data_IF_773449561935
#
_entry.id   IF_773449561935
#
_cell.length_a   1.000
_cell.length_b   1.000
_cell.length_c   1.000
_cell.angle_alpha   90.00
_cell.angle_beta   90.00
_cell.angle_gamma   90.00
#
_symmetry.space_group_name_H-M   'P 1'
#
loop_
_entity.id
_entity.type
_entity.pdbx_description
1 polymer ?
#
# COMPACT_ATOMS: atom_id res chain seq x y z
N UNK A 1 -42.47 -32.86 38.67
CA UNK A 1 -42.33 -34.11 39.13
C UNK A 1 -41.26 -34.51 37.64
N UNK A 2 -40.02 -35.06 38.12
CA UNK A 2 -39.13 -35.90 37.22
C UNK A 2 -38.06 -35.17 36.90
N UNK A 3 -37.15 -35.25 37.46
CA UNK A 3 -35.49 -34.82 37.50
C UNK A 3 -34.97 -35.73 36.66
N UNK A 4 -34.12 -35.13 35.76
CA UNK A 4 -33.13 -36.24 35.40
C UNK A 4 -32.06 -35.28 35.38
N UNK A 5 -30.98 -36.12 36.30
CA UNK A 5 -29.18 -35.83 36.30
C UNK A 5 -28.49 -36.61 35.37
N UNK A 6 -27.72 -35.63 34.61
CA UNK A 6 -26.33 -36.42 33.85
C UNK A 6 -25.53 -36.13 34.57
N UNK A 7 -24.75 -36.62 34.71
CA UNK A 7 -23.14 -37.17 35.40
C UNK A 7 -22.13 -36.88 34.18
N UNK A 8 -20.93 -36.04 34.74
CA UNK A 8 -19.57 -35.71 34.27
C UNK A 8 -18.65 -37.19 33.95
N UNK A 9 -18.87 -37.54 33.02
CA UNK A 9 -17.38 -38.33 32.91
C UNK A 9 -16.21 -37.45 32.18
N UNK A 10 -14.59 -37.27 33.49
CA UNK A 10 -14.00 -36.84 33.16
C UNK A 10 -13.24 -37.77 32.51
N UNK A 11 -12.41 -37.67 31.52
CA UNK A 11 -11.26 -38.62 30.92
C UNK A 11 -9.99 -37.49 30.85
N UNK A 12 -8.89 -38.30 31.60
CA UNK A 12 -7.75 -37.53 31.76
C UNK A 12 -7.09 -37.87 30.20
N UNK A 13 -6.24 -36.92 29.65
CA UNK A 13 -5.25 -37.04 28.44
C UNK A 13 -3.58 -36.96 29.02
N UNK A 14 -3.35 -38.32 28.56
CA UNK A 14 -1.73 -38.49 28.60
C UNK A 14 -0.90 -37.39 28.05
N UNK A 15 0.23 -36.75 28.26
CA UNK A 15 0.69 -35.72 27.90
C UNK A 15 1.81 -36.88 27.96
N UNK A 16 2.64 -36.88 26.40
CA UNK A 16 3.88 -37.73 26.17
C UNK A 16 4.55 -36.46 24.94
N UNK A 17 5.89 -35.94 25.84
CA UNK A 17 6.82 -35.16 25.33
C UNK A 17 7.89 -35.88 24.22
N UNK A 18 7.71 -35.25 22.92
CA UNK A 18 9.30 -35.88 22.63
C UNK A 18 10.64 -35.08 22.52
N UNK A 19 11.52 -36.36 22.76
CA UNK A 19 12.78 -36.01 23.19
C UNK A 19 13.45 -35.53 21.71
N UNK A 20 14.05 -34.62 22.00
CA UNK A 20 15.18 -34.15 21.11
C UNK A 20 16.27 -34.63 21.59
N UNK A 21 16.87 -35.27 20.86
CA UNK A 21 18.38 -35.06 20.74
C UNK A 21 19.09 -34.44 19.36
N UNK A 22 20.21 -34.05 20.00
CA UNK A 22 20.85 -33.40 18.91
C UNK A 22 21.44 -34.04 18.09
N UNK A 23 22.01 -33.78 16.88
CA UNK A 23 22.39 -34.38 15.88
C UNK A 23 23.78 -33.32 15.44
N UNK A 24 24.54 -33.34 15.80
CA UNK A 24 26.17 -32.50 15.54
C UNK A 24 26.74 -32.94 14.62
N UNK A 25 26.75 -32.26 13.77
CA UNK A 25 27.87 -32.97 12.12
C UNK A 25 28.64 -31.58 12.11
N UNK A 26 29.65 -31.76 11.80
CA UNK A 26 31.29 -31.33 11.38
C UNK A 26 31.38 -31.68 10.09
N UNK A 27 31.39 -31.02 9.05
CA UNK A 27 32.93 -30.90 8.37
C UNK A 27 32.90 -29.58 7.52
N UNK A 28 34.31 -29.33 7.85
CA UNK A 28 34.70 -28.42 7.18
C UNK A 28 35.50 -28.60 5.94
N UNK A 29 35.99 -27.54 4.80
CA UNK A 29 36.89 -27.70 3.68
C UNK A 29 37.10 -26.41 3.40
N UNK A 30 38.53 -25.94 3.77
CA UNK A 30 39.09 -24.46 3.30
C UNK A 30 39.18 -25.15 1.77
N UNK A 31 39.05 -23.61 1.24
CA UNK A 31 39.56 -23.18 -0.42
C UNK A 31 38.94 -22.04 -0.78
N UNK A 32 39.72 -20.92 -1.23
CA UNK A 32 40.98 -20.70 -1.72
C UNK A 32 41.08 -19.17 -2.14
N UNK A 33 42.55 -18.72 -1.75
CA UNK A 33 41.89 -16.94 -2.78
C UNK A 33 42.24 -16.63 -3.85
N UNK A 34 41.67 -15.83 -4.35
CA UNK A 34 41.76 -15.70 -5.88
C UNK A 34 41.48 -13.97 -6.23
N UNK A 35 42.60 -13.29 -5.48
CA UNK A 35 42.87 -11.40 -5.66
C UNK A 35 42.84 -11.10 -7.03
N UNK A 36 42.14 -10.95 -7.98
CA UNK A 36 42.94 -10.43 -9.56
C UNK A 36 42.18 -9.04 -9.19
N UNK A 37 43.50 -7.93 -9.48
CA UNK A 37 43.57 -6.92 -9.15
C UNK A 37 43.32 -6.27 -11.02
N UNK A 38 42.35 -5.21 -10.82
CA UNK A 38 42.71 -4.80 -12.44
C UNK A 38 42.91 -3.34 -12.08
N UNK A 39 44.32 -3.34 -12.62
CA UNK A 39 44.50 -1.47 -12.59
C UNK A 39 43.63 -0.94 -13.80
N UNK A 40 42.94 -0.02 -13.70
CA UNK A 40 42.24 1.47 -14.41
C UNK A 40 43.00 2.48 -14.56
N UNK A 41 43.62 2.54 -15.55
CA UNK A 41 44.56 3.69 -16.08
C UNK A 41 43.48 5.13 -15.88
N UNK A 42 44.04 6.08 -15.13
CA UNK A 42 43.21 7.55 -15.27
C UNK A 42 43.87 8.24 -16.42
N UNK A 43 43.12 8.51 -17.31
CA UNK A 43 43.05 9.27 -18.79
C UNK A 43 42.82 10.85 -18.29
N UNK A 44 43.81 11.93 -17.61
CA UNK A 44 43.79 13.37 -17.52
C UNK A 44 42.95 14.14 -19.23
N UNK A 45 41.93 14.07 -18.91
CA UNK A 45 41.38 15.48 -19.70
C UNK A 45 41.75 16.28 -19.82
N UNK A 46 42.23 17.49 -20.20
CA UNK A 46 42.04 19.19 -19.45
C UNK A 46 41.12 19.85 -20.53
N UNK A 47 40.35 20.88 -19.39
CA UNK A 47 39.45 21.15 -19.99
C UNK A 47 39.49 22.33 -19.62
N UNK A 48 39.83 23.73 -21.41
CA UNK A 48 39.94 24.46 -21.72
C UNK A 48 39.15 25.34 -21.03
N UNK A 49 39.71 26.79 -20.04
CA UNK A 49 38.63 27.72 -19.55
C UNK A 49 38.05 28.31 -21.39
N UNK A 50 36.85 28.87 -21.32
CA UNK A 50 36.56 29.77 -22.06
C UNK A 50 35.46 30.62 -21.30
N UNK A 51 36.35 31.63 -21.31
CA UNK A 51 35.47 32.35 -20.26
C UNK A 51 34.56 33.36 -21.17
N UNK A 52 33.00 33.59 -21.09
CA UNK A 52 32.45 34.29 -21.47
C UNK A 52 31.03 34.94 -21.05
N UNK A 53 31.42 36.00 -20.49
CA UNK A 53 29.88 37.02 -19.92
C UNK A 53 29.22 37.23 -20.87
N UNK A 54 28.22 36.83 -20.43
CA UNK A 54 26.78 37.40 -20.76
C UNK A 54 25.44 37.42 -19.77
N UNK A 55 25.55 38.71 -19.17
CA UNK A 55 24.34 39.27 -18.56
C UNK A 55 22.90 38.05 -19.77
N UNK A 56 22.48 37.69 -19.20
CA UNK A 56 20.91 37.44 -19.40
C UNK A 56 19.91 37.28 -18.19
N UNK A 57 19.24 38.10 -17.75
CA UNK A 57 18.08 38.32 -17.10
C UNK A 57 17.43 37.67 -17.66
N UNK A 58 16.33 36.66 -17.29
CA UNK A 58 15.29 36.19 -18.13
C UNK A 58 14.64 35.79 -16.79
N UNK A 59 13.69 36.47 -16.87
CA UNK A 59 12.47 36.17 -15.36
C UNK A 59 11.55 35.10 -16.28
N UNK A 60 12.48 33.90 -15.40
CA UNK A 60 11.42 32.56 -15.42
C UNK A 60 10.24 33.34 -14.85
N UNK A 61 8.76 33.25 -15.61
CA UNK A 61 7.57 33.07 -15.36
C UNK A 61 7.48 31.32 -15.21
N UNK A 62 6.42 31.77 -14.31
CA UNK A 62 6.90 29.88 -13.34
C UNK A 62 5.86 29.42 -14.05
N UNK A 63 5.71 29.39 -15.67
CA UNK A 63 4.31 28.70 -16.03
C UNK A 63 4.72 27.94 -17.37
N UNK A 64 5.81 27.88 -17.68
CA UNK A 64 7.02 26.84 -19.07
C UNK A 64 7.16 26.25 -18.64
N UNK A 65 7.25 24.98 -17.73
CA UNK A 65 7.94 23.82 -18.04
C UNK A 65 6.77 23.10 -16.97
N UNK A 66 5.50 22.61 -17.95
CA UNK A 66 5.40 21.45 -17.83
C UNK A 66 6.13 20.28 -18.37
N UNK A 67 7.08 19.80 -17.98
CA UNK A 67 7.86 18.35 -18.80
C UNK A 67 6.50 18.03 -19.53
N UNK A 68 6.43 17.60 -20.70
CA UNK A 68 5.58 16.10 -21.54
C UNK A 68 5.77 15.24 -20.48
N UNK A 69 4.28 14.45 -20.51
CA UNK A 69 4.35 13.27 -20.06
C UNK A 69 5.11 11.69 -20.56
N UNK A 70 6.24 11.65 -20.55
CA UNK A 70 7.17 10.63 -21.16
C UNK A 70 6.14 9.10 -21.26
N UNK A 71 5.44 9.35 -22.65
CA UNK A 71 4.96 8.03 -22.95
C UNK A 71 3.33 7.60 -22.12
N UNK A 72 2.02 7.63 -22.52
CA UNK A 72 1.37 7.33 -22.65
C UNK A 72 0.21 6.62 -21.84
N UNK A 73 0.59 6.21 -20.48
CA UNK A 73 0.36 5.64 -19.30
C UNK A 73 -0.28 6.69 -17.93
N UNK A 74 0.68 8.02 -17.84
CA UNK A 74 0.46 8.79 -17.10
C UNK A 74 -0.70 9.56 -17.42
N UNK A 75 -0.96 9.67 -18.94
CA UNK A 75 -1.92 11.00 -19.28
C UNK A 75 -2.88 11.04 -18.44
N UNK A 76 -3.43 10.32 -17.93
CA UNK A 76 -4.70 10.26 -16.65
C UNK A 76 -4.47 11.18 -15.35
N UNK A 77 -2.89 10.92 -15.25
CA UNK A 77 -2.03 11.64 -14.37
C UNK A 77 -2.01 12.89 -13.90
N UNK A 78 -0.96 13.02 -15.66
CA UNK A 78 -0.31 13.60 -16.04
C UNK A 78 -1.34 14.93 -17.11
N UNK A 79 -2.58 14.46 -17.05
CA UNK A 79 -3.72 15.81 -17.79
C UNK A 79 -3.56 17.16 -16.69
N UNK A 80 -3.69 18.16 -18.18
CA UNK A 80 -3.41 18.89 -17.50
C UNK A 80 -4.98 19.40 -16.57
N UNK A 81 -5.53 18.76 -16.08
CA UNK A 81 -6.50 18.77 -15.35
C UNK A 81 -6.45 18.29 -13.61
N UNK A 82 -4.64 17.93 -13.40
CA UNK A 82 -4.60 18.17 -11.98
C UNK A 82 -3.73 19.03 -11.56
N UNK A 83 -4.52 19.77 -11.10
CA UNK A 83 -4.07 21.23 -10.56
C UNK A 83 -4.93 21.23 -9.18
N UNK A 84 -3.81 20.96 -7.97
CA UNK A 84 -2.67 21.10 -7.74
C UNK A 84 -2.44 19.75 -7.97
N UNK A 85 -0.87 19.43 -8.53
CA UNK A 85 -0.53 18.18 -8.50
C UNK A 85 -0.11 17.06 -7.49
N UNK A 86 0.55 16.02 -7.98
CA UNK A 86 0.88 14.95 -6.39
C UNK A 86 2.51 15.33 -6.31
N UNK A 87 2.73 14.96 -5.04
CA UNK A 87 4.21 14.43 -4.97
C UNK A 87 4.47 12.73 -4.78
N UNK A 88 5.58 12.46 -5.40
CA UNK A 88 6.04 11.34 -5.22
C UNK A 88 7.49 11.13 -4.70
N UNK A 89 7.36 9.85 -3.49
CA UNK A 89 9.09 9.33 -3.49
C UNK A 89 9.65 8.44 -4.51
N UNK A 90 10.42 8.86 -5.40
CA UNK A 90 11.07 7.62 -6.30
C UNK A 90 11.67 6.81 -5.37
N UNK A 91 11.18 5.82 -4.74
CA UNK A 91 12.28 4.64 -4.66
C UNK A 91 11.69 3.56 -4.75
N UNK A 92 12.49 2.36 -4.76
CA UNK A 92 12.24 1.34 -5.07
C UNK A 92 11.95 0.42 -3.96
N UNK A 93 11.20 0.18 -3.38
CA UNK A 93 10.63 -0.56 -1.99
C UNK A 93 10.89 -2.38 -1.73
N UNK A 94 10.90 -2.59 -0.85
CA UNK A 94 10.91 -4.62 -0.79
C UNK A 94 9.74 -4.58 -1.51
N UNK A 95 9.48 -5.71 -1.92
CA UNK A 95 8.48 -7.01 -2.25
C UNK A 95 7.47 -7.15 -0.88
N UNK A 96 6.41 -6.81 -0.45
CA UNK A 96 5.69 -6.92 0.39
C UNK A 96 4.46 -8.00 0.70
N UNK A 97 5.19 -8.85 1.53
CA UNK A 97 3.95 -10.50 1.66
C UNK A 97 3.80 -10.77 2.96
N UNK A 98 2.79 -11.49 3.65
CA UNK A 98 2.82 -11.96 4.37
C UNK A 98 3.62 -13.20 4.92
N UNK A 99 4.44 -13.44 5.87
CA UNK A 99 5.40 -15.02 5.83
C UNK A 99 4.68 -16.20 5.55
N UNK A 100 3.94 -16.20 4.97
CA UNK A 100 3.14 -17.57 4.53
C UNK A 100 4.19 -18.68 3.64
N UNK A 101 4.33 -19.84 4.26
CA UNK A 101 4.62 -20.90 2.57
C UNK A 101 3.97 -20.88 1.92
N UNK A 102 4.77 -20.09 0.88
CA UNK A 102 3.89 -20.65 -0.30
C UNK A 102 4.09 -21.29 -0.94
N UNK A 103 2.95 -22.04 -1.51
CA UNK A 103 2.60 -23.07 -2.75
C UNK A 103 2.92 -22.70 -4.05
N UNK A 104 2.95 -21.38 -4.31
CA UNK A 104 2.66 -20.70 -5.95
C UNK A 104 3.41 -19.37 -5.52
N UNK A 105 4.02 -19.24 -6.14
CA UNK A 105 4.70 -17.59 -6.57
C UNK A 105 3.49 -16.33 -6.54
N UNK A 106 3.63 -15.67 -5.84
CA UNK A 106 2.47 -14.46 -5.70
C UNK A 106 1.99 -13.85 -6.76
N UNK A 107 1.46 -13.38 -6.99
CA UNK A 107 1.06 -12.24 -8.31
C UNK A 107 1.69 -10.83 -7.76
N UNK A 108 2.88 -10.22 -7.85
CA UNK A 108 3.57 -9.08 -7.59
C UNK A 108 2.95 -7.92 -8.36
N UNK A 109 2.11 -6.91 -7.56
CA UNK A 109 1.43 -6.19 -7.85
C UNK A 109 2.51 -4.57 -7.98
N UNK A 110 2.86 -3.80 -8.58
CA UNK A 110 3.84 -2.71 -8.50
C UNK A 110 2.89 -1.55 -8.27
N UNK A 111 2.96 -0.99 -6.71
CA UNK A 111 2.60 0.20 -6.43
C UNK A 111 3.01 1.42 -6.46
N UNK A 112 2.71 2.66 -6.53
CA UNK A 112 3.26 4.02 -6.33
C UNK A 112 1.96 4.67 -5.61
N UNK A 113 2.90 5.46 -4.62
CA UNK A 113 2.01 6.04 -3.54
C UNK A 113 2.10 7.99 -3.90
N UNK A 114 1.04 8.94 -3.72
CA UNK A 114 1.51 9.88 -3.98
C UNK A 114 0.42 10.38 -2.94
N UNK A 115 0.65 12.10 -3.00
CA UNK A 115 0.15 12.86 -1.98
C UNK A 115 -0.31 14.25 -2.87
N UNK A 116 -1.36 14.97 -2.80
CA UNK A 116 -1.73 16.04 -3.42
C UNK A 116 -1.21 17.13 -2.66
N UNK A 117 -0.31 17.88 -3.32
CA UNK A 117 0.54 19.24 -3.01
C UNK A 117 0.07 20.11 -2.46
N UNK A 118 -0.62 21.00 -1.25
CA UNK A 118 -1.29 21.60 -0.92
C UNK A 118 -2.26 21.32 -0.21
N UNK A 119 -2.53 20.16 0.17
CA UNK A 119 -3.69 19.47 1.40
C UNK A 119 -3.14 19.40 2.14
N UNK A 120 -4.13 19.57 3.52
CA UNK A 120 -3.46 19.14 4.77
C UNK A 120 -3.97 18.21 5.30
N UNK A 121 -2.60 17.05 5.18
CA UNK A 121 -2.53 15.73 5.22
C UNK A 121 -1.25 15.14 5.55
N UNK A 122 -0.94 13.77 5.75
CA UNK A 122 0.20 13.45 5.47
C UNK A 122 1.15 14.11 4.67
N UNK A 123 2.72 14.14 5.35
CA UNK A 123 3.37 14.05 4.32
C UNK A 123 3.15 12.56 3.49
N UNK A 124 4.10 12.50 2.01
CA UNK A 124 4.33 11.51 0.99
C UNK A 124 5.00 10.07 1.75
N UNK A 125 6.30 10.32 2.71
CA UNK A 125 6.51 9.52 3.47
C UNK A 125 5.79 8.86 4.57
N UNK A 126 4.81 9.51 5.31
CA UNK A 126 3.97 8.64 6.27
C UNK A 126 3.13 7.97 6.01
N UNK A 127 2.36 8.65 4.76
CA UNK A 127 1.67 8.02 4.22
C UNK A 127 1.77 6.35 3.03
N UNK A 128 3.51 6.65 2.86
CA UNK A 128 3.93 5.35 1.70
C UNK A 128 4.27 4.33 3.19
N UNK A 129 4.62 4.80 4.66
CA UNK A 129 4.87 4.28 5.47
C UNK A 129 3.87 2.91 6.06
N UNK A 130 2.53 4.13 6.11
CA UNK A 130 1.24 3.57 6.50
C UNK A 130 1.03 2.58 5.27
N UNK A 131 0.88 2.79 4.68
CA UNK A 131 0.08 1.75 3.30
C UNK A 131 1.24 0.63 2.72
N UNK A 132 2.70 0.81 3.07
CA UNK A 132 3.11 -0.39 3.17
C UNK A 132 3.12 -1.11 4.40
N UNK A 133 3.09 -0.83 5.75
CA UNK A 133 2.95 -1.31 7.11
C UNK A 133 1.09 -2.12 6.98
N UNK A 134 0.32 -1.48 5.89
CA UNK A 134 -1.12 -2.37 6.00
C UNK A 134 -1.50 -3.48 4.75
N UNK A 135 -0.21 -3.09 3.81
CA UNK A 135 -0.30 -3.99 2.48
C UNK A 135 0.63 -5.31 3.13
N UNK A 136 1.74 -4.90 4.05
CA UNK A 136 2.85 -6.09 4.04
C UNK A 136 2.10 -6.43 5.61
N UNK A 137 0.76 -6.48 5.90
CA UNK A 137 0.08 -7.13 7.32
C UNK A 137 -0.43 -8.36 7.08
N UNK A 138 0.54 -9.35 8.40
CA UNK A 138 -0.54 -10.54 8.49
C UNK A 138 -1.69 -11.20 8.30
N UNK A 139 -2.49 -9.98 8.15
CA UNK A 139 -4.22 -10.29 8.27
C UNK A 139 -4.42 -9.02 6.42
N UNK A 140 -3.86 -9.03 6.11
CA UNK A 140 -4.01 -8.18 5.05
C UNK A 140 -3.94 -8.84 3.55
N UNK A 141 -3.77 -8.40 2.53
CA UNK A 141 -4.30 -9.04 0.85
C UNK A 141 -3.24 -10.20 0.60
N UNK A 142 -2.04 -9.87 1.55
CA UNK A 142 -0.84 -10.83 1.22
C UNK A 142 -0.62 -11.75 2.60
N UNK A 143 -1.87 -12.09 3.24
CA UNK A 143 -2.06 -12.88 4.10
C UNK A 143 -2.31 -14.40 3.34
N UNK A 144 -3.00 -14.50 2.12
CA UNK A 144 -3.12 -15.79 1.57
C UNK A 144 -2.09 -16.18 0.78
N UNK A 145 -0.10 -15.56 0.63
CA UNK A 145 -0.01 -15.40 -0.17
C UNK A 145 -0.12 -15.72 -1.69
N UNK A 146 -1.07 -15.17 -2.33
CA UNK A 146 -1.79 -15.35 -3.69
C UNK A 146 -1.17 -14.05 -4.38
N UNK A 147 -1.42 -12.42 -3.20
CA UNK A 147 -0.27 -11.37 -4.10
C UNK A 147 0.72 -10.59 -3.12
N UNK A 148 1.56 -9.83 -3.76
CA UNK A 148 2.51 -9.48 -3.39
C UNK A 148 2.87 -8.15 -3.63
N UNK A 149 2.64 -7.18 -3.16
CA UNK A 149 2.96 -5.37 -3.56
C UNK A 149 4.32 -4.95 -3.65
N UNK A 150 4.50 -3.85 -4.43
CA UNK A 150 6.00 -3.38 -4.16
C UNK A 150 6.12 -2.08 -5.00
N UNK A 151 6.57 -1.14 -3.97
CA UNK A 151 6.45 -0.12 -4.05
C UNK A 151 7.90 0.58 -5.11
N UNK A 152 7.60 0.86 -6.12
CA UNK A 152 8.70 1.38 -7.29
C UNK A 152 8.56 3.07 -7.54
N UNK A 153 9.68 3.44 -7.87
CA UNK A 153 9.53 4.43 -8.99
C UNK A 153 9.69 4.41 -10.46
N UNK A 154 8.47 3.59 -10.67
CA UNK A 154 8.13 3.10 -12.00
C UNK A 154 6.89 4.52 -12.34
N UNK A 155 6.85 4.78 -13.75
CA UNK A 155 6.26 5.90 -14.50
C UNK A 155 5.07 5.15 -14.91
N UNK A 156 4.75 4.07 -14.69
CA UNK A 156 3.83 2.87 -14.80
C UNK A 156 3.22 1.94 -13.90
N UNK A 157 3.11 2.55 -12.41
CA UNK A 157 2.80 1.35 -11.65
C UNK A 157 1.37 0.62 -12.22
N UNK A 158 1.33 -0.66 -11.30
CA UNK A 158 -0.02 -1.50 -11.75
C UNK A 158 -1.02 -0.57 -11.18
N UNK A 159 -0.62 -0.13 -9.96
CA UNK A 159 -1.60 0.39 -9.03
C UNK A 159 -1.16 1.96 -8.24
N UNK A 160 -1.97 3.06 -8.58
CA UNK A 160 -1.43 3.92 -7.99
C UNK A 160 -2.54 4.38 -6.71
N UNK A 161 -1.56 4.22 -5.21
CA UNK A 161 -2.52 5.08 -4.03
C UNK A 161 -2.21 6.32 -3.99
N UNK A 162 -3.52 7.44 -4.09
CA UNK A 162 -3.36 9.00 -4.12
C UNK A 162 -4.17 9.01 -3.05
N UNK A 163 -3.83 10.17 -2.06
CA UNK A 163 -4.90 10.65 -0.95
C UNK A 163 -4.94 12.12 -1.44
N UNK A 164 -5.77 12.74 -2.05
CA UNK A 164 -6.37 13.77 -2.30
C UNK A 164 -7.35 14.69 -1.26
N UNK A 165 -7.44 15.55 -1.73
CA UNK A 165 -8.79 16.61 -1.71
C UNK A 165 -10.10 16.18 -2.08
N UNK A 166 -11.03 16.43 -1.40
CA UNK A 166 -12.37 16.00 -1.70
C UNK A 166 -12.86 15.96 -3.25
N UNK A 167 -12.97 17.63 -3.45
CA UNK A 167 -12.65 17.80 -4.86
C UNK A 167 -12.07 17.25 -5.97
N UNK A 168 -10.58 17.12 -5.65
CA UNK A 168 -10.19 16.06 -6.42
C UNK A 168 -10.13 14.06 -6.71
N UNK A 169 -10.73 14.33 -5.59
CA UNK A 169 -11.33 12.87 -5.52
C UNK A 169 -12.95 12.33 -6.53
N UNK A 170 -13.75 13.71 -6.16
CA UNK A 170 -14.43 13.36 -7.39
C UNK A 170 -14.23 14.03 -8.65
N UNK A 171 -13.24 14.57 -9.03
CA UNK A 171 -12.64 14.16 -10.66
C UNK A 171 -12.35 13.45 -10.36
N UNK A 172 -11.38 12.19 -9.64
CA UNK A 172 -10.59 11.49 -10.48
C UNK A 172 -11.52 10.05 -10.38
N UNK A 173 -12.50 10.34 -9.81
CA UNK A 173 -13.39 9.32 -9.36
C UNK A 173 -14.33 8.91 -10.50
N UNK A 174 -14.55 10.10 -11.17
CA UNK A 174 -15.58 10.35 -12.10
C UNK A 174 -15.89 8.74 -12.90
N UNK A 175 -16.83 8.55 -13.46
CA UNK A 175 -17.76 8.64 -13.12
C UNK A 175 -19.28 8.28 -11.65
N UNK A 176 -18.08 8.06 -11.01
CA UNK A 176 -18.62 7.04 -9.57
C UNK A 176 -18.66 8.94 -8.77
N UNK A 177 -19.94 9.19 -8.18
CA UNK A 177 -20.15 10.01 -7.20
C UNK A 177 -19.96 9.86 -5.92
N UNK A 178 -18.72 10.31 -5.08
CA UNK A 178 -18.02 10.62 -4.06
C UNK A 178 -18.71 11.66 -3.54
N UNK A 179 -19.45 12.28 -3.94
CA UNK A 179 -19.85 13.54 -2.83
C UNK A 179 -19.22 13.95 -2.38
N UNK A 180 -17.75 14.46 -2.43
CA UNK A 180 -17.19 15.00 -1.80
C UNK A 180 -16.44 13.71 -0.62
N UNK A 181 -17.03 13.32 -0.32
CA UNK A 181 -16.56 12.49 1.43
C UNK A 181 -16.17 10.91 1.14
N UNK A 182 -16.20 9.99 0.33
CA UNK A 182 -16.14 8.99 -0.08
C UNK A 182 -14.28 8.86 -1.22
N UNK A 183 -13.97 7.63 -0.41
CA UNK A 183 -12.75 7.27 -1.39
C UNK A 183 -13.11 6.47 -2.75
N UNK A 184 -12.45 6.02 -3.31
CA UNK A 184 -13.11 5.43 -4.71
C UNK A 184 -11.93 4.37 -5.40
N UNK A 185 -12.09 3.63 -6.14
CA UNK A 185 -11.17 2.75 -6.92
C UNK A 185 -11.32 3.23 -8.34
N UNK A 186 -10.68 3.90 -9.26
CA UNK A 186 -11.20 3.76 -10.31
C UNK A 186 -9.88 3.47 -11.23
N UNK A 187 -10.28 2.39 -12.15
CA UNK A 187 -9.54 1.96 -12.98
C UNK A 187 -7.81 1.08 -12.49
N UNK A 188 -6.39 1.81 -12.67
CA UNK A 188 -5.45 1.84 -11.97
C UNK A 188 -4.96 2.55 -10.56
N UNK A 189 -6.11 3.24 -9.98
CA UNK A 189 -6.19 4.46 -8.87
C UNK A 189 -7.07 3.86 -7.93
N UNK A 190 -6.05 3.54 -6.74
CA UNK A 190 -7.30 3.82 -5.54
C UNK A 190 -6.95 5.52 -5.07
N UNK A 191 -8.06 6.24 -4.57
CA UNK A 191 -8.61 7.62 -4.64
C UNK A 191 -8.49 7.91 -2.71
N UNK A 192 -7.79 8.09 -2.12
CA UNK A 192 -8.06 8.47 -0.73
C UNK A 192 -8.70 9.53 -0.48
N UNK A 193 -9.66 9.65 0.39
CA UNK A 193 -10.18 11.20 0.43
C UNK A 193 -9.48 11.80 2.02
N UNK A 194 -8.41 12.73 2.06
CA UNK A 194 -7.81 13.27 2.77
C UNK A 194 -8.24 13.62 4.22
N UNK A 195 -9.96 13.50 3.92
CA UNK A 195 -10.52 13.85 5.18
C UNK A 195 -11.12 12.83 6.00
N UNK A 196 -10.99 11.61 5.22
CA UNK A 196 -11.51 10.41 5.76
C UNK A 196 -9.82 9.91 6.18
N UNK A 197 -9.04 10.03 6.09
CA UNK A 197 -7.56 9.60 6.18
C UNK A 197 -7.09 10.48 7.29
N UNK A 198 -7.85 11.72 7.62
CA UNK A 198 -7.35 12.37 8.58
C UNK A 198 -8.24 11.92 10.14
N UNK A 199 -9.64 11.41 9.74
CA UNK A 199 -10.74 11.87 10.79
C UNK A 199 -11.88 10.91 10.42
N UNK A 200 -11.32 9.90 9.91
CA UNK A 200 -12.39 8.52 9.94
C UNK A 200 -14.00 9.01 9.37
N UNK A 201 -14.72 8.63 9.84
CA UNK A 201 -16.37 8.46 9.99
C UNK A 201 -17.03 8.30 11.45
N UNK A 202 -17.63 9.33 11.74
CA UNK A 202 -18.25 10.00 13.12
C UNK A 202 -19.27 8.14 13.91
N UNK A 203 -19.57 7.64 12.90
CA UNK A 203 -20.10 5.96 13.73
C UNK A 203 -18.76 4.96 13.79
N UNK A 204 -17.44 5.26 13.09
CA UNK A 204 -16.15 4.21 13.00
C UNK A 204 -16.14 4.17 15.05
N UNK A 205 -15.96 3.47 15.70
CA UNK A 205 -15.56 2.90 16.76
C UNK A 205 -14.32 2.05 17.24
N UNK A 206 -13.78 1.82 16.10
CA UNK A 206 -12.30 1.79 16.19
C UNK A 206 -11.27 2.75 16.04
N UNK A 207 -9.92 2.14 15.74
CA UNK A 207 -9.01 3.38 16.03
C UNK A 207 -8.83 3.96 14.11
N UNK A 208 -8.16 5.56 14.09
CA UNK A 208 -7.98 5.95 13.29
C UNK A 208 -7.10 5.43 12.06
N UNK A 209 -6.25 4.59 12.84
CA UNK A 209 -5.11 3.55 12.19
C UNK A 209 -6.16 2.50 11.69
N UNK A 210 -6.91 1.62 12.43
CA UNK A 210 -7.81 0.19 11.91
C UNK A 210 -8.26 1.00 10.52
N UNK A 211 -8.83 2.41 10.72
CA UNK A 211 -9.87 2.98 9.64
C UNK A 211 -9.24 3.42 8.41
N UNK A 212 -7.87 3.65 8.63
CA UNK A 212 -7.25 4.18 7.29
C UNK A 212 -6.95 2.60 6.85
N UNK A 213 -6.54 1.37 7.52
CA UNK A 213 -6.35 -0.02 6.96
C UNK A 213 -7.32 -0.24 6.16
N UNK A 214 -8.91 -0.39 6.75
CA UNK A 214 -9.80 -0.08 6.07
C UNK A 214 -9.66 0.72 4.81
N UNK A 215 -9.60 1.71 5.09
CA UNK A 215 -9.77 2.64 3.45
C UNK A 215 -8.88 2.28 2.13
N UNK A 216 -7.34 1.74 2.84
CA UNK A 216 -6.42 1.02 1.88
C UNK A 216 -6.36 -0.49 1.49
N UNK A 217 -6.95 -1.14 2.15
CA UNK A 217 -7.74 -2.82 1.89
C UNK A 217 -9.17 -2.46 1.11
N UNK A 218 -10.20 -1.32 0.88
CA UNK A 218 -11.39 -1.63 0.84
C UNK A 218 -10.89 -1.54 -1.13
N UNK A 219 -10.24 0.04 -1.26
CA UNK A 219 -9.84 0.35 -2.28
C UNK A 219 -9.20 -0.59 -2.98
N UNK A 220 -7.97 -1.26 -2.69
CA UNK A 220 -7.01 -2.50 -3.05
C UNK A 220 -7.60 -3.52 -3.41
N UNK A 221 -8.46 -4.13 -2.64
CA UNK A 221 -9.73 -5.15 -2.23
C UNK A 221 -10.14 -4.90 -3.94
N UNK A 222 -11.28 -3.60 -3.98
CA UNK A 222 -11.36 -3.13 -5.65
C UNK A 222 -10.58 -3.54 -6.66
N UNK A 223 -9.71 -3.05 -6.68
CA UNK A 223 -8.31 -3.40 -7.79
C UNK A 223 -8.16 -4.76 -7.69
N UNK A 224 -8.39 -5.65 -6.91
CA UNK A 224 -7.61 -6.91 -7.29
C UNK A 224 -9.27 -7.91 -7.38
N UNK A 225 -10.19 -7.42 -7.79
CA UNK A 225 -11.68 -7.49 -8.49
C UNK A 225 -12.78 -7.89 -7.55
N UNK A 226 -12.51 -7.72 -6.18
CA UNK A 226 -13.40 -7.84 -5.06
C UNK A 226 -14.82 -7.25 -5.49
N UNK A 227 -15.80 -7.86 -5.36
CA UNK A 227 -17.28 -6.39 -5.14
C UNK A 227 -17.17 -6.08 -3.60
N UNK A 228 -18.31 -5.12 -3.64
CA UNK A 228 -18.80 -4.88 -2.48
C UNK A 228 -19.83 -6.15 -1.52
N UNK A 229 -19.38 -6.28 0.01
CA UNK A 229 -20.20 -7.15 0.50
C UNK A 229 -20.82 -6.84 1.76
N UNK A 230 -22.05 -7.14 2.26
CA UNK A 230 -22.71 -7.00 3.44
C UNK A 230 -22.41 -7.35 4.54
N UNK A 231 -22.72 -6.69 5.61
CA UNK A 231 -22.63 -7.59 7.03
C UNK A 231 -23.31 -8.99 7.25
N UNK A 232 -22.75 -10.06 7.69
CA UNK A 232 -23.22 -11.11 7.79
C UNK A 232 -24.40 -11.21 8.67
N UNK A 233 -23.83 -10.81 9.99
CA UNK A 233 -24.74 -11.09 10.99
C UNK A 233 -24.25 -9.57 12.18
N UNK A 234 -25.43 -9.29 12.77
CA UNK A 234 -25.67 -8.19 13.99
C UNK A 234 -24.03 -8.71 14.93
N UNK A 235 -23.33 -7.97 15.03
CA UNK A 235 -21.80 -7.90 15.83
C UNK A 235 -21.04 -8.64 15.27
N UNK A 236 -21.16 -9.01 14.06
CA UNK A 236 -19.88 -9.70 13.50
C UNK A 236 -18.89 -8.54 12.78
N UNK A 237 -17.61 -8.95 12.73
CA UNK A 237 -16.66 -8.40 12.22
C UNK A 237 -17.33 -7.88 10.55
N UNK A 238 -17.24 -6.29 10.23
CA UNK A 238 -17.56 -6.10 8.81
C UNK A 238 -16.85 -6.39 7.95
N UNK A 239 -17.13 -7.31 7.25
CA UNK A 239 -16.28 -8.11 5.81
C UNK A 239 -15.72 -6.34 5.25
N UNK A 240 -14.40 -6.46 4.88
CA UNK A 240 -13.35 -5.33 4.45
C UNK A 240 -14.31 -4.61 3.35
N UNK A 241 -14.85 -5.12 2.27
CA UNK A 241 -15.13 -4.98 1.73
C UNK A 241 -16.77 -4.34 1.43
N UNK A 242 -17.74 -4.34 2.88
CA UNK A 242 -18.72 -3.61 3.32
C UNK A 242 -18.56 -1.94 3.08
N UNK A 243 -19.44 -0.96 2.54
CA UNK A 243 -19.03 0.09 2.57
C UNK A 243 -19.25 0.84 3.83
N UNK A 244 -18.01 0.42 4.84
CA UNK A 244 -17.91 0.83 5.95
C UNK A 244 -18.33 2.01 6.29
N UNK A 245 -18.02 3.42 5.74
CA UNK A 245 -17.32 4.60 5.62
C UNK A 245 -18.98 5.10 5.73
N UNK A 246 -20.29 4.43 5.22
CA UNK A 246 -21.23 4.65 4.75
C UNK A 246 -22.07 3.95 6.12
N UNK A 247 -21.96 2.77 6.11
CA UNK A 247 -22.86 2.27 7.18
C UNK A 247 -22.26 1.16 7.89
N UNK A 248 -22.34 0.68 9.44
CA UNK A 248 -21.69 -0.49 10.04
C UNK A 248 -22.65 -1.77 9.80
N UNK A 249 -23.81 -1.32 9.18
CA UNK A 249 -25.36 -2.04 9.14
C UNK A 249 -25.64 -3.12 10.54
N UNK A 250 -24.74 -3.00 11.48
CA UNK A 250 -25.00 -3.85 12.94
C UNK A 250 -23.58 -4.82 12.87
N UNK A 251 -22.75 -4.39 12.15
CA UNK A 251 -21.42 -5.10 12.21
C UNK A 251 -20.24 -3.95 13.17
N UNK A 252 -19.47 -4.90 14.00
CA UNK A 252 -17.98 -4.32 14.10
C UNK A 252 -17.20 -4.04 13.28
N UNK A 253 -16.66 -2.34 13.39
CA UNK A 253 -15.54 -1.76 12.86
C UNK A 253 -14.45 -3.00 12.07
N UNK A 254 -13.98 -2.88 10.70
CA UNK A 254 -12.91 -4.09 10.56
C UNK A 254 -12.09 -3.84 9.11
N UNK A 255 -10.64 -3.22 9.32
CA UNK A 255 -9.98 -2.42 8.24
C UNK A 255 -9.39 -3.96 7.77
N UNK A 256 -9.22 -5.22 7.90
CA UNK A 256 -8.51 -6.26 7.41
C UNK A 256 -9.50 -7.47 7.06
N UNK A 257 -9.06 -7.89 5.68
CA UNK A 257 -9.42 -9.07 4.63
C UNK A 257 -9.39 -10.15 5.38
N UNK A 258 -8.39 -10.50 6.22
CA UNK A 258 -8.41 -11.68 6.80
C UNK A 258 -7.81 -11.67 7.94
N UNK A 259 -8.77 -11.37 9.06
CA UNK A 259 -9.60 -11.72 10.50
C UNK A 259 -9.94 -12.96 11.18
#
# INVERSE_FOLDING_TARGET
MSTRFWKSSKTRSLTTKPNMRNVVSKTGRKAGLGVAALLVTMGAATFGHLAGSGRANADLRPSDTLLPCPFGYLADICASDINPGFEFIPVDGPVLFAGAVLEQEPTVHTIQVAVEIGVEGPSVADALATIEAVLGHSAGWTAAGKHAFQHLASDVPALSILIAAPETVDRLCAPLDTEGYFSCRNGRRAVLNVERWKAGVPHWTGSLEEYRAYLINHEVGHYLGMGHETCPEEGAPAPVMQQQSIDLMGCEPNGWPYR
#
